data_IF_771327848574
#
_entry.id   IF_771327848574
#
_cell.length_a   1.000
_cell.length_b   1.000
_cell.length_c   1.000
_cell.angle_alpha   90.00
_cell.angle_beta   90.00
_cell.angle_gamma   90.00
#
_symmetry.space_group_name_H-M   'P 1'
#
loop_
_entity.id
_entity.type
_entity.pdbx_description
1 polymer ?
2 branched ?
3 branched ?
4 non-polymer ?
5 non-polymer ?
6 water ?
#
# COMPACT_ATOMS: atom_id res chain seq x y z
N UNK A 25 -0.66 10.16 24.24
CA UNK A 25 -0.88 8.76 23.74
C UNK A 25 -0.16 8.56 22.39
N UNK A 26 -0.55 7.54 21.64
CA UNK A 26 0.08 7.20 20.37
C UNK A 26 -0.38 8.01 19.19
N UNK A 27 0.19 7.67 18.04
CA UNK A 27 -0.10 8.36 16.79
C UNK A 27 -1.58 8.36 16.48
N UNK A 28 -2.22 7.20 16.63
CA UNK A 28 -3.61 7.10 16.24
C UNK A 28 -4.50 8.07 17.05
N UNK A 29 -4.11 8.32 18.29
CA UNK A 29 -4.84 9.25 19.16
C UNK A 29 -4.56 10.70 18.79
N UNK A 30 -3.29 11.00 18.58
CA UNK A 30 -2.87 12.34 18.19
C UNK A 30 -3.60 12.80 16.92
N UNK A 31 -3.80 11.87 16.00
CA UNK A 31 -4.37 12.16 14.69
C UNK A 31 -5.84 11.79 14.59
N UNK A 32 -6.49 11.55 15.72
CA UNK A 32 -7.87 11.05 15.71
C UNK A 32 -8.83 11.92 14.88
N UNK A 33 -8.71 13.23 15.00
CA UNK A 33 -9.63 14.14 14.32
C UNK A 33 -9.26 14.37 12.85
N UNK A 34 -8.16 13.78 12.40
CA UNK A 34 -7.69 13.95 11.03
C UNK A 34 -7.94 12.70 10.18
N UNK A 35 -7.37 11.57 10.57
CA UNK A 35 -7.48 10.35 9.75
C UNK A 35 -6.96 9.15 10.51
N UNK A 36 -7.32 7.97 10.05
CA UNK A 36 -6.78 6.75 10.61
C UNK A 36 -5.26 6.71 10.43
N UNK A 37 -4.58 6.05 11.38
CA UNK A 37 -3.15 5.81 11.27
C UNK A 37 -2.97 4.29 11.26
N UNK A 38 -2.40 3.78 10.18
CA UNK A 38 -2.37 2.33 9.92
C UNK A 38 -0.98 1.75 9.76
N UNK A 39 -0.88 0.44 9.84
CA UNK A 39 0.36 -0.24 9.49
C UNK A 39 0.08 -1.55 8.76
N UNK A 40 0.94 -1.88 7.80
CA UNK A 40 0.97 -3.22 7.18
C UNK A 40 1.64 -4.19 8.11
N UNK A 41 0.98 -5.33 8.34
CA UNK A 41 1.48 -6.37 9.22
C UNK A 41 1.79 -7.64 8.44
N UNK A 42 3.01 -8.13 8.56
CA UNK A 42 3.36 -9.42 7.98
C UNK A 42 2.78 -10.56 8.81
N UNK A 43 2.96 -11.79 8.31
CA UNK A 43 2.32 -12.95 8.95
C UNK A 43 2.88 -13.22 10.35
N UNK A 44 4.18 -12.97 10.56
CA UNK A 44 4.79 -13.17 11.87
C UNK A 44 4.16 -12.26 12.91
N UNK A 45 4.02 -10.98 12.57
CA UNK A 45 3.44 -10.00 13.48
C UNK A 45 1.96 -10.30 13.74
N UNK A 46 1.20 -10.57 12.69
CA UNK A 46 -0.24 -10.78 12.84
C UNK A 46 -0.61 -12.08 13.59
N UNK A 47 0.36 -12.95 13.82
CA UNK A 47 0.11 -14.14 14.62
C UNK A 47 -0.24 -13.79 16.07
N UNK A 48 0.15 -12.60 16.53
CA UNK A 48 -0.07 -12.21 17.93
C UNK A 48 0.90 -12.76 18.94
N UNK A 49 1.95 -13.43 18.46
CA UNK A 49 2.91 -14.08 19.36
C UNK A 49 3.84 -13.06 20.01
N UNK A 50 3.96 -11.87 19.41
CA UNK A 50 4.96 -10.89 19.83
C UNK A 50 4.30 -9.83 20.72
N UNK A 51 4.39 -10.03 22.03
CA UNK A 51 3.68 -9.16 23.00
C UNK A 51 4.11 -7.70 22.87
N UNK A 52 5.39 -7.47 22.61
CA UNK A 52 5.90 -6.10 22.52
C UNK A 52 5.26 -5.38 21.36
N UNK A 53 5.18 -6.06 20.22
CA UNK A 53 4.50 -5.49 19.06
C UNK A 53 3.01 -5.37 19.27
N UNK A 54 2.39 -6.36 19.91
CA UNK A 54 0.95 -6.25 20.20
C UNK A 54 0.69 -4.97 20.96
N UNK A 55 1.53 -4.69 21.95
CA UNK A 55 1.36 -3.53 22.79
C UNK A 55 1.57 -2.25 21.97
N UNK A 56 2.64 -2.22 21.19
CA UNK A 56 2.95 -1.05 20.35
C UNK A 56 1.83 -0.79 19.33
N UNK A 57 1.40 -1.84 18.63
CA UNK A 57 0.41 -1.66 17.57
C UNK A 57 -0.90 -1.12 18.12
N UNK A 58 -1.38 -1.71 19.23
CA UNK A 58 -2.62 -1.25 19.85
C UNK A 58 -2.53 0.20 20.32
N UNK A 59 -1.35 0.60 20.78
CA UNK A 59 -1.12 1.99 21.19
C UNK A 59 -1.13 2.95 20.00
N UNK A 60 -0.47 2.56 18.92
CA UNK A 60 -0.13 3.51 17.86
C UNK A 60 -1.06 3.56 16.68
N UNK A 61 -1.65 2.42 16.32
CA UNK A 61 -2.34 2.28 15.04
C UNK A 61 -3.79 1.91 15.28
N UNK A 62 -4.68 2.45 14.46
CA UNK A 62 -6.09 2.04 14.50
C UNK A 62 -6.58 1.46 13.18
N UNK A 63 -5.63 1.18 12.26
CA UNK A 63 -5.90 0.48 11.01
C UNK A 63 -4.72 -0.46 10.70
N UNK A 64 -5.03 -1.59 10.05
CA UNK A 64 -4.00 -2.51 9.59
C UNK A 64 -4.34 -3.06 8.22
N UNK A 65 -3.29 -3.48 7.51
CA UNK A 65 -3.37 -4.04 6.15
C UNK A 65 -2.48 -5.28 6.15
N UNK A 66 -2.92 -6.39 5.55
CA UNK A 66 -2.06 -7.56 5.48
C UNK A 66 -0.96 -7.38 4.45
N UNK A 67 0.29 -7.58 4.85
CA UNK A 67 1.42 -7.27 3.96
C UNK A 67 1.47 -8.18 2.73
N UNK A 68 1.14 -9.46 2.91
CA UNK A 68 1.22 -10.44 1.84
C UNK A 68 0.11 -11.48 1.84
N UNK A 69 -0.46 -11.82 2.99
CA UNK A 69 -1.22 -13.08 3.10
C UNK A 69 -2.53 -13.13 2.32
N UNK A 70 -3.07 -12.01 1.89
CA UNK A 70 -4.31 -12.02 1.09
C UNK A 70 -4.05 -11.84 -0.40
N UNK A 71 -2.79 -11.82 -0.81
CA UNK A 71 -2.45 -11.79 -2.24
C UNK A 71 -2.73 -13.15 -2.86
N UNK A 72 -3.27 -13.12 -4.07
CA UNK A 72 -3.74 -14.34 -4.73
C UNK A 72 -2.73 -15.49 -4.67
N UNK A 73 -1.50 -15.23 -5.12
CA UNK A 73 -0.47 -16.26 -5.20
C UNK A 73 0.10 -16.71 -3.85
N UNK A 74 -0.25 -16.01 -2.77
CA UNK A 74 0.24 -16.33 -1.42
C UNK A 74 -0.84 -17.14 -0.69
N UNK A 75 -2.08 -16.68 -0.82
CA UNK A 75 -3.25 -17.34 -0.25
C UNK A 75 -3.59 -18.68 -0.92
N UNK A 76 -3.30 -18.79 -2.21
CA UNK A 76 -3.66 -19.95 -3.02
C UNK A 76 -2.45 -20.47 -3.71
N UNK A 77 -2.43 -21.77 -3.96
CA UNK A 77 -1.34 -22.39 -4.70
C UNK A 77 -1.65 -22.36 -6.20
N UNK A 78 -0.73 -22.89 -7.01
CA UNK A 78 -0.85 -22.83 -8.46
C UNK A 78 -2.02 -23.64 -9.02
N UNK A 79 -2.52 -24.57 -8.19
CA UNK A 79 -3.72 -25.36 -8.51
C UNK A 79 -5.02 -24.71 -8.02
N UNK A 80 -4.92 -23.51 -7.43
CA UNK A 80 -6.09 -22.77 -7.02
C UNK A 80 -6.58 -23.15 -5.64
N UNK A 81 -5.82 -23.98 -4.95
CA UNK A 81 -6.19 -24.45 -3.61
C UNK A 81 -5.90 -23.38 -2.58
N UNK A 82 -6.81 -23.24 -1.61
CA UNK A 82 -6.77 -22.16 -0.64
C UNK A 82 -6.22 -22.63 0.70
N UNK A 83 -5.45 -21.77 1.36
CA UNK A 83 -5.00 -22.05 2.72
C UNK A 83 -5.16 -20.78 3.53
N UNK A 84 -6.12 -20.79 4.44
CA UNK A 84 -6.54 -19.59 5.16
C UNK A 84 -5.77 -19.26 6.44
N UNK A 85 -4.73 -20.02 6.77
CA UNK A 85 -4.08 -19.89 8.09
C UNK A 85 -3.67 -18.45 8.41
N UNK A 86 -2.91 -17.81 7.51
CA UNK A 86 -2.39 -16.49 7.83
C UNK A 86 -3.46 -15.41 7.66
N UNK A 87 -4.29 -15.53 6.64
CA UNK A 87 -5.32 -14.52 6.39
C UNK A 87 -6.28 -14.49 7.56
N UNK A 88 -6.68 -15.67 8.03
CA UNK A 88 -7.58 -15.73 9.18
C UNK A 88 -6.91 -15.17 10.42
N UNK A 89 -5.63 -15.46 10.61
CA UNK A 89 -4.89 -14.91 11.77
C UNK A 89 -4.90 -13.38 11.72
N UNK A 90 -4.67 -12.82 10.54
CA UNK A 90 -4.69 -11.37 10.39
C UNK A 90 -6.02 -10.78 10.80
N UNK A 91 -7.10 -11.40 10.32
CA UNK A 91 -8.44 -10.87 10.62
C UNK A 91 -8.77 -11.08 12.10
N UNK A 92 -8.31 -12.19 12.66
CA UNK A 92 -8.46 -12.40 14.11
C UNK A 92 -7.73 -11.34 14.93
N UNK A 93 -6.56 -10.93 14.47
CA UNK A 93 -5.76 -9.90 15.14
C UNK A 93 -6.48 -8.56 15.09
N UNK A 94 -6.94 -8.15 13.91
CA UNK A 94 -7.68 -6.88 13.84
C UNK A 94 -8.98 -6.92 14.65
N UNK A 95 -9.64 -8.06 14.65
CA UNK A 95 -10.88 -8.20 15.42
C UNK A 95 -10.58 -8.09 16.92
N UNK A 96 -9.55 -8.78 17.36
CA UNK A 96 -9.17 -8.78 18.77
C UNK A 96 -8.88 -7.38 19.28
N UNK A 97 -8.19 -6.58 18.46
CA UNK A 97 -7.76 -5.24 18.85
C UNK A 97 -8.67 -4.11 18.38
N UNK A 98 -9.80 -4.46 17.78
CA UNK A 98 -10.77 -3.51 17.20
C UNK A 98 -10.12 -2.48 16.28
N UNK A 99 -9.39 -3.00 15.30
CA UNK A 99 -8.68 -2.22 14.30
C UNK A 99 -9.46 -2.24 12.98
N UNK A 100 -9.49 -1.09 12.31
CA UNK A 100 -9.99 -0.97 10.94
C UNK A 100 -9.08 -1.84 10.09
N UNK A 101 -9.66 -2.61 9.18
CA UNK A 101 -8.87 -3.55 8.38
C UNK A 101 -9.11 -3.36 6.90
N UNK A 102 -8.00 -3.30 6.17
CA UNK A 102 -8.00 -3.10 4.71
C UNK A 102 -7.57 -4.40 4.04
N UNK A 103 -8.41 -4.97 3.19
CA UNK A 103 -8.01 -6.15 2.43
C UNK A 103 -7.07 -5.71 1.32
N UNK A 104 -6.02 -6.50 1.08
CA UNK A 104 -5.00 -6.17 0.08
C UNK A 104 -4.54 -7.48 -0.53
N UNK A 105 -4.76 -7.71 -1.82
CA UNK A 105 -5.52 -6.93 -2.77
C UNK A 105 -6.17 -7.93 -3.73
N UNK A 106 -7.36 -7.63 -4.24
CA UNK A 106 -8.11 -8.65 -4.97
C UNK A 106 -7.50 -8.96 -6.32
N UNK A 107 -7.23 -7.91 -7.09
CA UNK A 107 -6.82 -8.06 -8.48
C UNK A 107 -5.56 -7.23 -8.75
N UNK A 108 -4.48 -7.94 -9.00
CA UNK A 108 -3.15 -7.34 -9.17
C UNK A 108 -2.32 -8.28 -10.03
N UNK A 109 -1.35 -7.73 -10.74
CA UNK A 109 -0.51 -8.52 -11.66
C UNK A 109 0.69 -9.17 -11.02
N UNK A 110 0.98 -8.84 -9.75
CA UNK A 110 2.16 -9.34 -9.04
C UNK A 110 1.73 -10.36 -7.97
N UNK A 111 2.66 -11.23 -7.60
CA UNK A 111 2.39 -12.25 -6.59
C UNK A 111 1.12 -13.03 -6.92
N UNK A 112 1.09 -13.52 -8.15
CA UNK A 112 -0.02 -14.32 -8.64
C UNK A 112 0.50 -15.30 -9.70
N UNK A 113 0.03 -16.53 -9.62
CA UNK A 113 0.59 -17.61 -10.43
C UNK A 113 0.27 -17.40 -11.88
N UNK A 114 1.21 -17.69 -12.77
CA UNK A 114 0.95 -17.59 -14.19
C UNK A 114 -0.16 -18.55 -14.60
N UNK A 115 -0.35 -19.61 -13.81
CA UNK A 115 -1.41 -20.59 -14.05
C UNK A 115 -2.80 -19.97 -14.02
N UNK A 116 -2.96 -18.82 -13.38
CA UNK A 116 -4.26 -18.17 -13.42
C UNK A 116 -4.61 -17.77 -14.86
N UNK A 117 -3.59 -17.36 -15.62
CA UNK A 117 -3.79 -16.75 -16.92
C UNK A 117 -3.46 -17.62 -18.13
N UNK A 118 -2.66 -18.64 -17.90
CA UNK A 118 -2.01 -19.37 -19.00
C UNK A 118 -2.20 -20.87 -18.89
N UNK A 119 -2.35 -21.49 -20.03
CA UNK A 119 -2.17 -22.92 -20.11
C UNK A 119 -0.70 -23.21 -19.89
N UNK A 120 -0.41 -24.48 -19.63
CA UNK A 120 0.92 -24.91 -19.31
C UNK A 120 1.88 -24.69 -20.51
N UNK A 121 1.32 -24.61 -21.71
CA UNK A 121 2.09 -24.36 -22.93
C UNK A 121 2.44 -22.88 -23.14
N UNK A 122 1.94 -22.02 -22.26
CA UNK A 122 2.18 -20.59 -22.39
C UNK A 122 1.04 -19.77 -22.94
N UNK A 123 0.09 -20.42 -23.60
CA UNK A 123 -0.99 -19.70 -24.26
C UNK A 123 -1.98 -19.14 -23.23
N UNK A 124 -2.58 -18.01 -23.57
CA UNK A 124 -3.55 -17.40 -22.70
C UNK A 124 -4.87 -18.17 -22.77
N UNK A 125 -5.55 -18.23 -21.62
CA UNK A 125 -6.93 -18.71 -21.56
C UNK A 125 -7.89 -17.62 -22.05
N UNK A 126 -9.12 -18.02 -22.34
CA UNK A 126 -10.12 -17.08 -22.83
C UNK A 126 -10.52 -16.04 -21.78
N UNK A 127 -11.03 -14.91 -22.25
CA UNK A 127 -11.57 -13.90 -21.34
C UNK A 127 -12.65 -14.51 -20.43
N UNK A 128 -13.51 -15.35 -20.98
CA UNK A 128 -14.59 -16.00 -20.20
C UNK A 128 -14.05 -16.90 -19.10
N UNK A 129 -12.99 -17.66 -19.41
CA UNK A 129 -12.39 -18.53 -18.40
C UNK A 129 -11.77 -17.73 -17.29
N UNK A 130 -11.07 -16.66 -17.65
CA UNK A 130 -10.48 -15.78 -16.64
C UNK A 130 -11.54 -15.03 -15.83
N UNK A 131 -12.62 -14.58 -16.47
CA UNK A 131 -13.72 -13.97 -15.73
C UNK A 131 -14.25 -14.91 -14.65
N UNK A 132 -14.37 -16.19 -14.98
CA UNK A 132 -14.89 -17.17 -14.04
C UNK A 132 -13.96 -17.31 -12.85
N UNK A 133 -12.67 -17.28 -13.11
CA UNK A 133 -11.72 -17.33 -12.01
C UNK A 133 -11.80 -16.10 -11.13
N UNK A 134 -11.93 -14.93 -11.74
CA UNK A 134 -12.07 -13.69 -10.95
C UNK A 134 -13.32 -13.75 -10.08
N UNK A 135 -14.42 -14.21 -10.65
CA UNK A 135 -15.69 -14.32 -9.91
C UNK A 135 -15.50 -15.22 -8.69
N UNK A 136 -14.89 -16.39 -8.89
CA UNK A 136 -14.67 -17.30 -7.76
C UNK A 136 -13.75 -16.67 -6.72
N UNK A 137 -12.69 -16.01 -7.18
CA UNK A 137 -11.71 -15.48 -6.25
C UNK A 137 -12.32 -14.39 -5.39
N UNK A 138 -13.00 -13.45 -6.03
CA UNK A 138 -13.56 -12.33 -5.28
C UNK A 138 -14.72 -12.79 -4.38
N UNK A 139 -15.60 -13.62 -4.93
CA UNK A 139 -16.76 -14.09 -4.16
C UNK A 139 -16.31 -14.84 -2.91
N UNK A 140 -15.26 -15.64 -3.05
CA UNK A 140 -14.72 -16.40 -1.94
C UNK A 140 -13.99 -15.51 -0.93
N UNK A 141 -13.05 -14.73 -1.41
CA UNK A 141 -12.18 -13.94 -0.54
C UNK A 141 -12.91 -12.76 0.10
N UNK A 142 -13.55 -11.94 -0.71
CA UNK A 142 -14.31 -10.83 -0.13
C UNK A 142 -15.51 -11.35 0.67
N UNK A 143 -16.06 -12.49 0.25
CA UNK A 143 -17.19 -13.08 0.95
C UNK A 143 -16.82 -13.54 2.34
N UNK A 144 -15.67 -14.20 2.47
CA UNK A 144 -15.25 -14.74 3.74
C UNK A 144 -15.18 -13.66 4.81
N UNK A 145 -14.66 -12.49 4.43
CA UNK A 145 -14.44 -11.42 5.37
C UNK A 145 -15.44 -10.27 5.25
N UNK A 146 -16.56 -10.50 4.57
CA UNK A 146 -17.63 -9.52 4.44
C UNK A 146 -17.96 -8.95 5.80
N UNK A 147 -17.93 -7.62 5.90
CA UNK A 147 -18.28 -6.94 7.13
C UNK A 147 -17.19 -6.89 8.17
N UNK A 148 -16.16 -7.72 8.02
CA UNK A 148 -15.03 -7.70 8.92
C UNK A 148 -13.95 -6.75 8.41
N UNK A 149 -13.67 -6.79 7.11
CA UNK A 149 -12.77 -5.84 6.48
C UNK A 149 -13.59 -4.62 6.08
N UNK A 150 -13.17 -3.43 6.50
CA UNK A 150 -13.92 -2.22 6.18
C UNK A 150 -13.68 -1.72 4.76
N UNK A 151 -12.54 -2.08 4.22
CA UNK A 151 -12.12 -1.57 2.93
C UNK A 151 -11.36 -2.64 2.20
N UNK A 152 -11.33 -2.50 0.87
CA UNK A 152 -10.56 -3.36 -0.01
C UNK A 152 -9.78 -2.57 -1.05
N UNK A 153 -8.51 -2.92 -1.24
CA UNK A 153 -7.80 -2.61 -2.47
C UNK A 153 -8.32 -3.61 -3.50
N UNK A 154 -9.25 -3.16 -4.33
CA UNK A 154 -9.86 -4.05 -5.31
C UNK A 154 -8.91 -4.29 -6.47
N UNK A 155 -8.34 -3.21 -7.01
CA UNK A 155 -7.36 -3.32 -8.08
C UNK A 155 -6.15 -2.49 -7.66
N UNK A 156 -4.97 -3.07 -7.92
CA UNK A 156 -3.64 -2.46 -7.57
C UNK A 156 -2.86 -2.28 -8.87
N UNK A 157 -2.32 -1.08 -9.08
CA UNK A 157 -1.24 -0.87 -10.04
C UNK A 157 -1.60 -1.20 -11.49
N UNK A 158 -2.67 -0.60 -11.97
CA UNK A 158 -3.17 -0.89 -13.33
C UNK A 158 -2.63 0.06 -14.40
N UNK A 159 -1.99 1.15 -13.98
CA UNK A 159 -1.41 2.09 -14.95
C UNK A 159 0.08 1.80 -15.01
N UNK A 160 0.62 1.63 -16.22
CA UNK A 160 2.03 1.33 -16.36
C UNK A 160 2.94 2.52 -16.10
N UNK A 161 4.23 2.23 -15.93
CA UNK A 161 5.24 3.27 -15.73
C UNK A 161 5.28 4.22 -16.95
N UNK A 162 4.95 3.70 -18.14
CA UNK A 162 4.89 4.49 -19.38
C UNK A 162 3.60 5.30 -19.59
N UNK A 163 2.72 5.29 -18.57
CA UNK A 163 1.46 6.06 -18.56
C UNK A 163 0.35 5.49 -19.44
N UNK A 164 0.60 4.35 -20.08
CA UNK A 164 -0.46 3.61 -20.73
C UNK A 164 -0.96 2.58 -19.71
N UNK A 165 -2.08 1.92 -20.01
CA UNK A 165 -2.55 0.83 -19.16
C UNK A 165 -1.45 -0.19 -19.04
N UNK A 166 -1.22 -0.69 -17.82
CA UNK A 166 -0.20 -1.69 -17.62
C UNK A 166 -0.52 -2.93 -18.46
N UNK A 167 0.53 -3.45 -19.11
CA UNK A 167 0.43 -4.55 -20.07
C UNK A 167 0.48 -5.91 -19.34
N UNK A 168 -0.37 -6.07 -18.34
CA UNK A 168 -0.39 -7.30 -17.55
C UNK A 168 -1.23 -8.34 -18.26
N UNK A 169 -1.15 -9.58 -17.81
CA UNK A 169 -2.05 -10.62 -18.32
C UNK A 169 -3.51 -10.26 -18.10
N UNK A 170 -3.84 -9.70 -16.93
CA UNK A 170 -5.22 -9.26 -16.67
C UNK A 170 -5.73 -8.39 -17.83
N UNK A 171 -4.93 -7.38 -18.16
CA UNK A 171 -5.32 -6.41 -19.15
C UNK A 171 -5.27 -6.95 -20.57
N UNK A 172 -4.22 -7.71 -20.89
CA UNK A 172 -4.12 -8.31 -22.22
C UNK A 172 -5.31 -9.24 -22.50
N UNK A 173 -5.74 -10.00 -21.51
CA UNK A 173 -6.89 -10.90 -21.69
C UNK A 173 -8.25 -10.21 -21.66
N UNK A 174 -8.47 -9.31 -20.70
CA UNK A 174 -9.81 -8.80 -20.43
C UNK A 174 -10.07 -7.37 -20.89
N UNK A 175 -9.01 -6.60 -21.12
CA UNK A 175 -9.15 -5.17 -21.32
C UNK A 175 -9.56 -4.51 -20.01
N UNK A 176 -10.10 -3.30 -20.10
CA UNK A 176 -10.43 -2.58 -18.88
C UNK A 176 -11.60 -3.16 -18.08
N UNK A 177 -12.30 -4.14 -18.67
CA UNK A 177 -13.25 -4.94 -17.93
C UNK A 177 -12.63 -5.65 -16.72
N UNK A 178 -11.32 -5.91 -16.73
CA UNK A 178 -10.71 -6.55 -15.57
C UNK A 178 -10.89 -5.66 -14.35
N UNK A 179 -10.86 -4.35 -14.54
CA UNK A 179 -11.03 -3.41 -13.42
C UNK A 179 -12.51 -3.23 -13.11
N UNK A 180 -13.27 -2.88 -14.14
CA UNK A 180 -14.71 -2.66 -14.00
C UNK A 180 -15.39 -3.84 -13.30
N UNK A 181 -15.08 -5.04 -13.77
CA UNK A 181 -15.74 -6.25 -13.24
C UNK A 181 -15.28 -6.54 -11.79
N UNK A 182 -14.01 -6.28 -11.49
CA UNK A 182 -13.48 -6.52 -10.14
C UNK A 182 -14.24 -5.69 -9.11
N UNK A 183 -14.39 -4.40 -9.39
CA UNK A 183 -15.14 -3.51 -8.49
C UNK A 183 -16.60 -3.90 -8.39
N UNK A 184 -17.22 -4.20 -9.53
CA UNK A 184 -18.62 -4.60 -9.54
C UNK A 184 -18.83 -5.85 -8.67
N UNK A 185 -17.98 -6.86 -8.84
CA UNK A 185 -18.05 -8.07 -8.06
C UNK A 185 -17.83 -7.82 -6.58
N UNK A 186 -16.77 -7.08 -6.24
CA UNK A 186 -16.50 -6.79 -4.83
C UNK A 186 -17.71 -6.08 -4.18
N UNK A 187 -18.31 -5.16 -4.92
CA UNK A 187 -19.45 -4.39 -4.44
C UNK A 187 -20.67 -5.29 -4.22
N UNK A 188 -20.84 -6.31 -5.07
CA UNK A 188 -21.93 -7.28 -4.91
C UNK A 188 -21.72 -8.18 -3.71
N UNK A 189 -20.45 -8.52 -3.47
CA UNK A 189 -20.13 -9.48 -2.42
C UNK A 189 -20.15 -8.82 -1.05
N UNK A 190 -19.58 -7.60 -0.93
CA UNK A 190 -19.71 -6.83 0.32
C UNK A 190 -20.09 -5.40 0.03
N UNK A 191 -21.39 -5.15 -0.07
CA UNK A 191 -21.88 -3.81 -0.41
C UNK A 191 -21.44 -2.70 0.56
N UNK A 192 -21.02 -3.08 1.78
CA UNK A 192 -20.60 -2.11 2.78
C UNK A 192 -19.11 -1.77 2.71
N UNK A 193 -18.30 -2.58 2.01
CA UNK A 193 -16.86 -2.29 1.89
C UNK A 193 -16.56 -1.00 1.13
N UNK A 194 -15.57 -0.27 1.60
CA UNK A 194 -15.06 0.91 0.94
C UNK A 194 -14.04 0.40 -0.08
N UNK A 195 -14.39 0.56 -1.35
CA UNK A 195 -13.61 -0.02 -2.43
C UNK A 195 -12.63 1.00 -2.99
N UNK A 196 -11.37 0.58 -3.10
CA UNK A 196 -10.30 1.46 -3.52
C UNK A 196 -9.53 0.93 -4.73
N UNK A 197 -9.07 1.90 -5.50
CA UNK A 197 -8.02 1.68 -6.48
C UNK A 197 -6.74 2.21 -5.86
N UNK A 198 -5.64 1.44 -5.95
CA UNK A 198 -4.37 1.72 -5.27
C UNK A 198 -3.23 1.70 -6.28
N UNK A 199 -2.31 2.66 -6.18
CA UNK A 199 -1.14 2.69 -7.09
C UNK A 199 0.01 3.53 -6.54
N UNK A 200 1.20 3.25 -7.06
CA UNK A 200 2.44 3.99 -6.73
C UNK A 200 2.79 5.01 -7.81
N UNK A 201 3.53 6.04 -7.43
CA UNK A 201 3.98 7.10 -8.34
C UNK A 201 2.84 7.96 -8.90
N UNK A 202 1.64 7.78 -8.38
CA UNK A 202 0.53 8.65 -8.75
C UNK A 202 0.61 9.97 -7.99
N UNK A 203 1.64 10.13 -7.17
CA UNK A 203 2.04 11.42 -6.60
C UNK A 203 2.62 12.33 -7.67
N UNK A 204 3.00 11.76 -8.81
CA UNK A 204 3.79 12.49 -9.82
C UNK A 204 3.00 12.91 -11.04
N UNK A 205 3.36 14.07 -11.57
CA UNK A 205 2.81 14.55 -12.83
C UNK A 205 3.10 13.50 -13.91
N UNK A 206 2.07 13.20 -14.71
CA UNK A 206 2.14 12.20 -15.75
C UNK A 206 1.21 11.07 -15.36
N UNK A 207 1.70 10.24 -14.43
CA UNK A 207 0.92 9.10 -13.94
C UNK A 207 -0.30 9.53 -13.15
N UNK A 208 -0.20 10.67 -12.45
CA UNK A 208 -1.37 11.26 -11.80
C UNK A 208 -2.52 11.42 -12.80
N UNK A 209 -2.25 12.13 -13.88
CA UNK A 209 -3.30 12.51 -14.82
C UNK A 209 -3.82 11.30 -15.61
N UNK A 210 -2.94 10.35 -15.90
CA UNK A 210 -3.34 9.11 -16.56
C UNK A 210 -4.32 8.35 -15.69
N UNK A 211 -4.06 8.35 -14.38
CA UNK A 211 -4.92 7.67 -13.42
C UNK A 211 -6.26 8.37 -13.27
N UNK A 212 -6.23 9.69 -13.18
CA UNK A 212 -7.46 10.49 -13.18
C UNK A 212 -8.33 10.14 -14.40
N UNK A 213 -7.71 10.05 -15.57
CA UNK A 213 -8.49 9.83 -16.79
C UNK A 213 -9.12 8.45 -16.80
N UNK A 214 -8.34 7.44 -16.40
CA UNK A 214 -8.86 6.08 -16.28
C UNK A 214 -10.03 5.95 -15.31
N UNK A 215 -9.86 6.50 -14.11
CA UNK A 215 -10.90 6.41 -13.10
C UNK A 215 -12.14 7.19 -13.53
N UNK A 216 -11.93 8.37 -14.10
CA UNK A 216 -13.05 9.17 -14.58
C UNK A 216 -13.97 8.40 -15.52
N UNK A 217 -13.33 7.74 -16.47
CA UNK A 217 -13.98 6.96 -17.51
C UNK A 217 -14.74 5.77 -16.91
N UNK A 218 -14.13 5.08 -15.96
CA UNK A 218 -14.79 3.97 -15.28
C UNK A 218 -15.95 4.44 -14.42
N UNK A 219 -15.80 5.59 -13.78
CA UNK A 219 -16.89 6.15 -12.99
C UNK A 219 -18.14 6.42 -13.82
N UNK A 220 -17.94 6.99 -15.01
CA UNK A 220 -19.11 7.28 -15.86
C UNK A 220 -19.71 6.02 -16.47
N UNK A 221 -18.94 4.94 -16.49
CA UNK A 221 -19.50 3.61 -16.75
C UNK A 221 -20.32 3.10 -15.57
N UNK A 222 -20.28 3.81 -14.43
CA UNK A 222 -21.01 3.39 -13.23
C UNK A 222 -20.26 2.46 -12.29
N UNK A 223 -18.95 2.37 -12.46
CA UNK A 223 -18.16 1.45 -11.60
C UNK A 223 -18.25 1.93 -10.16
N UNK A 224 -18.56 1.04 -9.22
CA UNK A 224 -18.59 1.43 -7.83
C UNK A 224 -17.17 1.58 -7.35
N UNK A 225 -16.82 2.75 -6.84
CA UNK A 225 -15.49 3.01 -6.31
C UNK A 225 -15.64 4.14 -5.33
N UNK A 226 -15.04 3.97 -4.15
CA UNK A 226 -15.24 4.90 -3.06
C UNK A 226 -13.98 5.66 -2.68
N UNK A 227 -12.82 5.05 -2.94
CA UNK A 227 -11.57 5.57 -2.45
C UNK A 227 -10.44 5.39 -3.42
N UNK A 228 -9.40 6.17 -3.19
CA UNK A 228 -8.24 6.24 -4.07
C UNK A 228 -7.00 6.17 -3.18
N UNK A 229 -6.23 5.10 -3.35
CA UNK A 229 -5.03 4.86 -2.54
C UNK A 229 -3.78 5.33 -3.25
N UNK A 230 -3.10 6.31 -2.65
CA UNK A 230 -1.79 6.74 -3.09
C UNK A 230 -0.80 5.98 -2.21
N UNK A 231 0.05 5.16 -2.80
CA UNK A 231 0.90 4.28 -2.01
C UNK A 231 1.86 5.05 -1.09
N UNK A 232 2.45 6.14 -1.62
CA UNK A 232 3.38 6.92 -0.83
C UNK A 232 4.69 6.21 -0.53
N UNK A 233 5.21 5.46 -1.51
CA UNK A 233 6.59 4.96 -1.41
C UNK A 233 7.49 6.10 -1.84
N UNK A 234 7.95 6.85 -0.86
CA UNK A 234 8.68 8.10 -1.11
C UNK A 234 10.18 7.92 -0.97
N UNK A 235 10.94 8.78 -1.65
CA UNK A 235 12.37 8.92 -1.38
C UNK A 235 12.59 9.99 -0.32
N UNK A 236 13.78 10.01 0.24
CA UNK A 236 14.14 11.01 1.25
C UNK A 236 14.02 12.44 0.68
N UNK A 237 14.25 12.60 -0.63
CA UNK A 237 14.13 13.91 -1.28
C UNK A 237 12.90 14.03 -2.18
N UNK A 238 12.70 13.06 -3.08
CA UNK A 238 11.65 13.11 -4.11
C UNK A 238 10.55 12.12 -3.78
N UNK A 239 9.31 12.38 -4.20
CA UNK A 239 8.90 13.60 -4.88
C UNK A 239 8.67 14.74 -3.92
N UNK A 240 8.62 15.96 -4.45
CA UNK A 240 8.36 17.13 -3.60
C UNK A 240 6.91 17.21 -3.10
N UNK A 241 6.73 17.86 -1.96
CA UNK A 241 5.42 18.04 -1.34
C UNK A 241 4.42 18.61 -2.36
N UNK A 242 4.88 19.54 -3.19
CA UNK A 242 3.98 20.18 -4.15
C UNK A 242 3.32 19.21 -5.12
N UNK A 243 4.06 18.18 -5.51
CA UNK A 243 3.53 17.15 -6.39
C UNK A 243 2.49 16.32 -5.69
N UNK A 244 2.80 15.93 -4.45
CA UNK A 244 1.91 15.07 -3.67
C UNK A 244 0.61 15.83 -3.45
N UNK A 245 0.74 17.14 -3.20
CA UNK A 245 -0.41 18.00 -3.00
C UNK A 245 -1.32 18.02 -4.20
N UNK A 246 -0.76 18.19 -5.41
CA UNK A 246 -1.57 18.15 -6.63
C UNK A 246 -2.39 16.88 -6.75
N UNK A 247 -1.77 15.76 -6.36
CA UNK A 247 -2.47 14.47 -6.40
C UNK A 247 -3.61 14.36 -5.39
N UNK A 248 -3.40 14.84 -4.17
CA UNK A 248 -4.46 14.78 -3.16
C UNK A 248 -5.68 15.55 -3.70
N UNK A 249 -5.41 16.75 -4.21
CA UNK A 249 -6.47 17.61 -4.73
C UNK A 249 -7.17 17.01 -5.95
N UNK A 250 -6.40 16.46 -6.87
CA UNK A 250 -6.96 15.92 -8.11
C UNK A 250 -7.82 14.70 -7.84
N UNK A 251 -7.37 13.81 -6.97
CA UNK A 251 -8.14 12.60 -6.72
C UNK A 251 -9.35 12.89 -5.85
N UNK A 252 -9.26 13.88 -4.97
CA UNK A 252 -10.42 14.27 -4.18
C UNK A 252 -11.51 14.83 -5.11
N UNK A 253 -11.11 15.49 -6.20
CA UNK A 253 -12.07 16.08 -7.15
C UNK A 253 -12.87 15.02 -7.89
N UNK A 254 -12.42 13.77 -7.87
CA UNK A 254 -13.18 12.66 -8.45
C UNK A 254 -14.29 12.16 -7.52
N UNK A 255 -14.44 12.80 -6.37
CA UNK A 255 -15.45 12.45 -5.38
C UNK A 255 -15.07 11.19 -4.63
N UNK A 256 -13.77 11.02 -4.45
CA UNK A 256 -13.21 9.82 -3.82
C UNK A 256 -12.47 10.22 -2.59
N UNK A 257 -12.56 9.38 -1.57
CA UNK A 257 -11.75 9.54 -0.37
C UNK A 257 -10.33 9.16 -0.69
N UNK A 258 -9.38 9.95 -0.21
CA UNK A 258 -7.96 9.73 -0.46
C UNK A 258 -7.35 9.01 0.73
N UNK A 259 -6.59 7.95 0.43
CA UNK A 259 -5.84 7.23 1.44
C UNK A 259 -4.39 7.20 1.03
N UNK A 260 -3.49 7.37 2.00
CA UNK A 260 -2.09 7.05 1.82
C UNK A 260 -1.89 5.67 2.42
N UNK A 261 -1.44 4.72 1.60
CA UNK A 261 -1.63 3.30 1.88
C UNK A 261 -0.39 2.52 2.24
N UNK A 262 0.79 2.97 1.81
CA UNK A 262 2.02 2.15 1.87
C UNK A 262 3.24 3.03 2.15
N UNK A 263 3.07 3.95 3.11
CA UNK A 263 4.07 4.98 3.36
C UNK A 263 5.38 4.40 3.85
N UNK A 264 6.46 4.90 3.23
CA UNK A 264 7.80 4.69 3.75
C UNK A 264 8.69 5.70 3.03
N UNK A 265 9.88 5.90 3.57
CA UNK A 265 10.82 6.88 3.02
C UNK A 265 12.15 6.16 2.81
N UNK A 266 12.54 5.99 1.55
CA UNK A 266 13.77 5.27 1.22
C UNK A 266 14.95 6.23 1.42
N UNK A 267 15.83 5.91 2.39
CA UNK A 267 17.01 6.78 2.70
C UNK A 267 18.32 6.33 2.07
N UNK A 268 18.27 5.29 1.23
CA UNK A 268 19.50 4.68 0.68
C UNK A 268 19.74 5.17 -0.75
N UNK A 269 21.01 5.12 -1.17
CA UNK A 269 21.36 5.52 -2.52
C UNK A 269 20.43 4.92 -3.58
N UNK A 270 19.91 5.78 -4.44
CA UNK A 270 18.91 5.40 -5.42
C UNK A 270 19.50 4.79 -6.68
N UNK A 271 18.81 3.78 -7.21
CA UNK A 271 19.18 3.21 -8.49
C UNK A 271 18.12 3.52 -9.55
N UNK A 272 17.23 4.45 -9.28
CA UNK A 272 16.13 4.75 -10.19
C UNK A 272 16.48 5.70 -11.33
N UNK A 273 17.65 6.34 -11.28
CA UNK A 273 18.03 7.38 -12.26
C UNK A 273 19.49 7.21 -12.72
N UNK A 274 19.90 5.98 -12.95
CA UNK A 274 21.29 5.69 -13.30
C UNK A 274 21.53 5.63 -14.82
N UNK A 275 22.78 5.79 -15.25
CA UNK A 275 23.12 5.72 -16.67
C UNK A 275 22.77 4.37 -17.32
N UNK A 276 22.61 4.39 -18.64
CA UNK A 276 22.12 3.21 -19.35
C UNK A 276 23.02 1.97 -19.17
N UNK A 277 24.33 2.19 -19.06
CA UNK A 277 25.28 1.09 -18.85
C UNK A 277 24.98 0.27 -17.60
N UNK A 278 24.32 0.91 -16.63
CA UNK A 278 24.02 0.26 -15.35
C UNK A 278 22.61 -0.27 -15.24
N UNK A 279 21.84 -0.22 -16.33
CA UNK A 279 20.40 -0.51 -16.28
C UNK A 279 20.06 -1.90 -15.72
N UNK A 280 20.93 -2.89 -15.95
CA UNK A 280 20.70 -4.25 -15.46
C UNK A 280 21.43 -4.47 -14.14
N UNK A 281 22.66 -3.96 -14.05
CA UNK A 281 23.48 -4.20 -12.85
C UNK A 281 23.06 -3.39 -11.65
N UNK A 282 22.24 -2.37 -11.86
CA UNK A 282 21.90 -1.47 -10.76
C UNK A 282 21.13 -2.15 -9.62
N UNK A 283 20.51 -3.28 -9.91
CA UNK A 283 19.81 -4.04 -8.86
C UNK A 283 20.73 -5.00 -8.11
N UNK A 284 21.99 -5.05 -8.50
CA UNK A 284 22.96 -5.91 -7.84
C UNK A 284 23.45 -5.22 -6.59
N UNK A 285 23.76 -6.03 -5.57
CA UNK A 285 24.27 -5.49 -4.33
C UNK A 285 25.70 -4.98 -4.53
N UNK A 286 25.93 -3.74 -4.12
CA UNK A 286 27.27 -3.14 -4.07
C UNK A 286 27.38 -2.42 -2.72
N UNK A 287 28.51 -2.56 -2.05
CA UNK A 287 28.75 -1.93 -0.76
C UNK A 287 28.42 -0.42 -0.69
N UNK A 288 28.78 0.31 -1.74
CA UNK A 288 28.59 1.78 -1.75
C UNK A 288 27.12 2.18 -1.81
N UNK A 289 26.27 1.25 -2.23
CA UNK A 289 24.83 1.48 -2.27
C UNK A 289 24.17 1.11 -0.95
N UNK A 290 24.95 0.63 0.00
CA UNK A 290 24.46 0.17 1.29
C UNK A 290 25.35 0.76 2.40
N UNK A 291 25.31 2.09 2.53
CA UNK A 291 26.29 2.81 3.35
C UNK A 291 26.05 2.86 4.86
N UNK A 292 24.89 2.37 5.32
CA UNK A 292 24.50 2.53 6.71
C UNK A 292 24.29 1.22 7.45
N UNK A 293 25.09 0.20 7.16
CA UNK A 293 24.92 -1.08 7.85
C UNK A 293 25.21 -1.00 9.34
N UNK A 294 26.04 -0.05 9.74
CA UNK A 294 26.37 0.12 11.15
C UNK A 294 25.40 0.99 11.93
N UNK A 295 24.43 1.60 11.22
CA UNK A 295 23.49 2.52 11.87
C UNK A 295 23.21 3.73 10.99
N UNK A 296 22.08 4.40 11.22
CA UNK A 296 21.76 5.60 10.46
C UNK A 296 22.27 6.77 11.27
N UNK A 297 23.18 7.56 10.70
CA UNK A 297 23.73 8.68 11.47
C UNK A 297 22.70 9.74 11.82
N UNK A 298 22.92 10.44 12.93
CA UNK A 298 22.01 11.45 13.40
C UNK A 298 21.64 12.45 12.31
N UNK A 299 22.60 12.83 11.45
CA UNK A 299 22.29 13.83 10.42
C UNK A 299 21.25 13.31 9.44
N UNK A 300 21.26 12.01 9.16
CA UNK A 300 20.23 11.41 8.32
C UNK A 300 18.93 11.20 9.08
N UNK A 301 19.01 10.88 10.37
CA UNK A 301 17.81 10.84 11.20
C UNK A 301 17.09 12.17 11.15
N UNK A 302 17.85 13.27 11.19
CA UNK A 302 17.30 14.63 11.12
C UNK A 302 16.57 14.84 9.78
N UNK A 303 17.20 14.40 8.69
CA UNK A 303 16.65 14.61 7.35
C UNK A 303 15.38 13.79 7.21
N UNK A 304 15.42 12.58 7.72
CA UNK A 304 14.26 11.69 7.67
C UNK A 304 13.12 12.28 8.49
N UNK A 305 13.43 12.82 9.67
CA UNK A 305 12.40 13.44 10.52
C UNK A 305 11.75 14.64 9.83
N UNK A 306 12.57 15.48 9.23
CA UNK A 306 12.06 16.65 8.52
C UNK A 306 11.19 16.25 7.33
N UNK A 307 11.62 15.20 6.62
CA UNK A 307 10.84 14.71 5.46
C UNK A 307 9.46 14.19 5.88
N UNK A 308 9.41 13.38 6.94
CA UNK A 308 8.13 12.91 7.47
C UNK A 308 7.27 14.07 8.00
N UNK A 309 7.92 15.03 8.65
CA UNK A 309 7.20 16.20 9.17
C UNK A 309 6.55 16.99 8.06
N UNK A 310 7.30 17.24 7.00
CA UNK A 310 6.78 17.94 5.81
C UNK A 310 5.56 17.20 5.28
N UNK A 311 5.68 15.88 5.21
CA UNK A 311 4.62 15.07 4.61
C UNK A 311 3.37 15.18 5.45
N UNK A 312 3.51 15.03 6.76
CA UNK A 312 2.33 15.07 7.61
C UNK A 312 1.73 16.45 7.78
N UNK A 313 2.54 17.49 7.62
CA UNK A 313 2.00 18.84 7.55
C UNK A 313 1.02 18.97 6.40
N UNK A 314 1.43 18.44 5.25
CA UNK A 314 0.57 18.39 4.08
C UNK A 314 -0.70 17.61 4.35
N UNK A 315 -0.57 16.44 4.99
CA UNK A 315 -1.72 15.61 5.26
C UNK A 315 -2.70 16.35 6.17
N UNK A 316 -2.17 17.02 7.18
CA UNK A 316 -3.02 17.80 8.08
C UNK A 316 -3.75 18.89 7.31
N UNK A 317 -3.01 19.57 6.44
CA UNK A 317 -3.59 20.63 5.63
C UNK A 317 -4.80 20.14 4.84
N UNK A 318 -4.71 18.91 4.31
CA UNK A 318 -5.78 18.32 3.51
C UNK A 318 -6.51 17.20 4.24
N UNK A 319 -6.62 17.31 5.56
CA UNK A 319 -7.24 16.25 6.35
C UNK A 319 -8.71 16.03 5.95
N UNK A 320 -9.36 17.07 5.43
CA UNK A 320 -10.74 16.94 4.95
C UNK A 320 -10.90 15.95 3.79
N UNK A 321 -9.82 15.72 3.04
CA UNK A 321 -9.80 14.86 1.86
C UNK A 321 -9.29 13.46 2.14
N UNK A 322 -8.63 13.28 3.28
CA UNK A 322 -7.84 12.09 3.55
C UNK A 322 -8.48 11.29 4.68
N UNK A 323 -8.72 10.01 4.43
CA UNK A 323 -9.29 9.08 5.40
C UNK A 323 -8.26 8.32 6.25
N UNK A 324 -7.02 8.22 5.80
CA UNK A 324 -6.06 7.27 6.36
C UNK A 324 -4.66 7.53 5.86
N UNK A 325 -3.70 7.29 6.76
CA UNK A 325 -2.29 7.21 6.41
C UNK A 325 -1.75 5.92 7.02
N UNK A 326 -1.49 4.93 6.17
CA UNK A 326 -0.91 3.67 6.56
C UNK A 326 0.56 3.55 6.14
N UNK A 327 1.39 3.10 7.07
CA UNK A 327 2.81 2.89 6.84
C UNK A 327 3.01 1.45 6.39
N UNK A 328 3.96 1.23 5.50
CA UNK A 328 4.18 -0.13 4.96
C UNK A 328 5.14 -0.91 5.86
N UNK A 329 4.68 -1.11 7.09
CA UNK A 329 5.43 -1.78 8.13
C UNK A 329 5.41 -0.98 9.41
N UNK A 330 5.82 -1.62 10.50
CA UNK A 330 5.87 -0.96 11.79
C UNK A 330 7.28 -0.49 12.07
N UNK A 331 8.25 -1.39 12.02
CA UNK A 331 9.64 -1.05 12.36
C UNK A 331 10.62 -1.43 11.25
N UNK A 332 11.78 -0.79 11.27
CA UNK A 332 12.70 -0.86 10.14
C UNK A 332 13.18 -2.28 9.83
N UNK A 333 13.26 -3.13 10.84
CA UNK A 333 13.71 -4.52 10.64
C UNK A 333 12.82 -5.26 9.66
N UNK A 334 11.54 -4.89 9.61
CA UNK A 334 10.55 -5.62 8.80
C UNK A 334 10.27 -4.97 7.43
N UNK A 335 10.93 -3.86 7.12
CA UNK A 335 10.61 -3.15 5.90
C UNK A 335 11.01 -3.88 4.62
N UNK A 336 10.11 -3.89 3.65
CA UNK A 336 10.41 -4.45 2.33
C UNK A 336 11.55 -3.71 1.63
N UNK A 337 11.87 -2.49 2.06
CA UNK A 337 12.93 -1.74 1.40
C UNK A 337 14.33 -2.21 1.79
N UNK A 338 14.43 -3.06 2.80
CA UNK A 338 15.70 -3.72 3.09
C UNK A 338 16.06 -4.65 1.96
N UNK A 339 15.06 -5.22 1.29
CA UNK A 339 15.32 -6.16 0.19
C UNK A 339 14.94 -5.74 -1.22
N UNK A 340 14.35 -4.55 -1.34
CA UNK A 340 13.90 -3.98 -2.61
C UNK A 340 14.31 -2.52 -2.68
N UNK A 341 14.91 -2.08 -3.80
CA UNK A 341 15.09 -2.89 -5.01
C UNK A 341 16.37 -3.68 -5.07
N UNK A 342 17.20 -3.57 -4.03
CA UNK A 342 18.45 -4.33 -3.92
C UNK A 342 18.38 -5.27 -2.71
N UNK A 343 18.64 -6.56 -2.92
CA UNK A 343 18.52 -7.50 -1.81
C UNK A 343 19.58 -7.25 -0.74
N UNK A 344 19.22 -7.38 0.53
CA UNK A 344 20.19 -7.46 1.62
C UNK A 344 20.76 -6.12 2.08
N UNK A 345 20.07 -5.03 1.79
CA UNK A 345 20.47 -3.71 2.30
C UNK A 345 19.90 -3.45 3.69
N UNK A 346 20.44 -2.42 4.33
CA UNK A 346 19.95 -1.99 5.65
C UNK A 346 19.31 -0.63 5.47
N UNK A 347 17.98 -0.61 5.37
CA UNK A 347 17.27 0.65 5.14
C UNK A 347 16.61 1.09 6.46
N UNK A 348 16.09 2.32 6.50
CA UNK A 348 15.58 2.90 7.74
C UNK A 348 14.30 3.72 7.43
N UNK A 349 13.29 3.08 6.86
CA UNK A 349 12.19 3.80 6.21
C UNK A 349 10.99 4.22 7.08
N UNK A 350 10.91 3.70 8.30
CA UNK A 350 9.69 3.74 9.08
C UNK A 350 9.86 4.53 10.38
N UNK A 351 8.85 4.51 11.22
CA UNK A 351 8.85 5.36 12.43
C UNK A 351 9.51 4.75 13.67
N UNK A 352 9.68 3.44 13.66
CA UNK A 352 10.27 2.69 14.76
C UNK A 352 11.51 1.96 14.25
N UNK A 353 12.54 1.96 15.09
CA UNK A 353 13.80 1.33 14.73
C UNK A 353 13.80 -0.18 14.99
N UNK A 354 14.94 -0.82 14.77
CA UNK A 354 15.06 -2.27 14.88
C UNK A 354 14.93 -2.80 16.30
N UNK A 355 14.93 -1.93 17.29
CA UNK A 355 14.63 -2.31 18.66
C UNK A 355 13.24 -1.86 19.10
N UNK A 356 12.42 -1.49 18.12
CA UNK A 356 11.05 -0.98 18.29
C UNK A 356 10.95 0.36 19.00
N UNK A 357 12.05 1.12 19.05
CA UNK A 357 12.03 2.41 19.71
C UNK A 357 11.65 3.49 18.70
N UNK A 358 10.87 4.48 19.13
CA UNK A 358 10.50 5.55 18.23
C UNK A 358 11.71 6.34 17.75
N UNK A 359 11.74 6.60 16.46
CA UNK A 359 12.77 7.44 15.83
C UNK A 359 12.36 8.90 15.92
N UNK A 360 13.32 9.79 15.65
CA UNK A 360 13.06 11.21 15.74
C UNK A 360 11.82 11.61 14.95
N UNK A 361 11.65 11.04 13.77
CA UNK A 361 10.48 11.34 12.93
C UNK A 361 9.15 11.17 13.68
N UNK A 362 9.07 10.12 14.51
CA UNK A 362 7.86 9.84 15.31
C UNK A 362 7.49 11.03 16.21
N UNK A 363 8.48 11.56 16.92
CA UNK A 363 8.26 12.69 17.83
C UNK A 363 7.87 13.97 17.08
N UNK A 364 8.42 14.18 15.90
CA UNK A 364 8.01 15.33 15.08
C UNK A 364 6.55 15.20 14.68
N UNK A 365 6.13 13.99 14.32
CA UNK A 365 4.72 13.75 13.96
C UNK A 365 3.80 14.03 15.14
N UNK A 366 4.21 13.59 16.34
CA UNK A 366 3.39 13.81 17.52
C UNK A 366 3.25 15.30 17.82
N UNK A 367 4.34 16.03 17.73
CA UNK A 367 4.29 17.45 18.07
C UNK A 367 3.55 18.30 17.07
N UNK A 368 3.45 17.89 15.81
CA UNK A 368 2.57 18.63 14.91
C UNK A 368 1.14 18.74 15.45
N UNK A 369 0.70 17.69 16.14
CA UNK A 369 -0.65 17.66 16.67
C UNK A 369 -0.73 18.20 18.09
N UNK A 370 0.24 17.85 18.93
CA UNK A 370 0.25 18.33 20.31
C UNK A 370 0.25 19.85 20.37
N UNK A 371 0.96 20.48 19.43
CA UNK A 371 1.16 21.91 19.45
C UNK A 371 0.33 22.66 18.41
N UNK A 372 -0.63 21.97 17.79
CA UNK A 372 -1.52 22.59 16.82
C UNK A 372 -2.31 23.74 17.45
N UNK A 373 -2.48 24.82 16.71
CA UNK A 373 -3.24 25.99 17.19
C UNK A 373 -4.67 26.02 16.67
N UNK A 374 -5.64 26.05 17.59
CA UNK A 374 -7.05 26.26 17.26
C UNK A 374 -7.63 27.38 18.12
N UNK A 375 -8.74 27.95 17.66
CA UNK A 375 -9.53 28.87 18.52
C UNK A 375 -10.57 28.09 19.31
#
# INVERSE_FOLDING_TARGET
MLTSAGIAMGQASKLAAATKAAEQTGLKSAYKDNFLIGAALNATIASGADERLNTLIAKEFNSITPENCMKWGVLRDAQGQWNWKDADAFVAFGTKHNLHMVGHTLVWHSQIHDEVFKNADGSYISKAALQKKMEEHITTLAGRYKGKLAAWDVVNEAVGDDLKMRDSHWYKIMGDDFIYNAFTLANEVDPKAHLMYNDYNIERTGKREATVEMIERLQKRGMPIHGLGIQGHLGIDTPPIAEIEKSIIAFAKLGLRVHFTSLDVDVLPSVWELPVAEVSTRFEYKPERDPYTKGLPQEMQDKLAKRYEDLFKLFIKHSDKIDRATFWGVSDDASWLNGFPIPGRTNYPLLFDRKLQPKDAYFRLLDLKRLEHHHHHH
#
